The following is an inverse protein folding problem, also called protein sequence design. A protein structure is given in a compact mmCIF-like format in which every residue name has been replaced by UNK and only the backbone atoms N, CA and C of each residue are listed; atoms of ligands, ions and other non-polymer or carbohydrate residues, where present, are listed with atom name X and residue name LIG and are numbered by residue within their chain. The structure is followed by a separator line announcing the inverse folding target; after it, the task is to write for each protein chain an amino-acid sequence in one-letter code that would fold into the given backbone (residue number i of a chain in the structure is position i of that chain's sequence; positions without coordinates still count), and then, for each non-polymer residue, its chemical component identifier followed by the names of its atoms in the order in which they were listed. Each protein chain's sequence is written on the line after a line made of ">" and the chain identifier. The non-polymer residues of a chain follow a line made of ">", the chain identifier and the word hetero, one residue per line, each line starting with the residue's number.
data_IF_406134354580
#
_entry.id   IF_406134354580
#
_cell.length_a   1.000
_cell.length_b   1.000
_cell.length_c   1.000
_cell.angle_alpha   90.00
_cell.angle_beta   90.00
_cell.angle_gamma   90.00
#
_symmetry.space_group_name_H-M   'P 1'
#
loop_
_entity.id
_entity.type
_entity.pdbx_description
1 polymer ?
#
# COMPACT_ATOMS: atom_id res chain seq x y z
N UNK A 1 -0.48 -19.27 2.28
CA UNK A 1 0.97 -20.20 2.04
C UNK A 1 0.90 -21.13 1.27
N UNK A 2 1.18 -21.88 0.31
CA UNK A 2 1.51 -22.86 -0.79
C UNK A 2 1.37 -24.47 0.04
N UNK A 3 0.68 -25.13 -0.22
CA UNK A 3 0.99 -26.77 0.55
C UNK A 3 0.43 -26.20 2.36
N UNK A 4 0.30 -25.02 2.65
CA UNK A 4 -0.51 -25.31 4.18
C UNK A 4 -1.79 -25.36 4.40
N UNK A 5 -2.04 -26.18 5.78
CA UNK A 5 -3.71 -25.43 5.77
C UNK A 5 -4.25 -24.79 6.33
N UNK A 6 -5.55 -24.34 6.13
CA UNK A 6 -5.71 -22.69 5.50
C UNK A 6 -6.89 -22.77 6.85
N UNK A 7 -7.63 -23.72 7.06
CA UNK A 7 -8.81 -23.41 7.60
C UNK A 7 -9.82 -22.64 6.62
N UNK A 8 -10.93 -22.84 7.61
CA UNK A 8 -12.18 -22.48 6.85
C UNK A 8 -11.85 -20.86 6.18
N UNK A 9 -12.66 -20.95 4.44
CA UNK A 9 -12.16 -19.84 3.97
C UNK A 9 -13.30 -18.48 4.16
N UNK A 10 -13.68 -17.54 4.58
CA UNK A 10 -14.57 -16.24 4.20
C UNK A 10 -15.13 -16.25 2.75
N UNK A 11 -16.19 -16.28 2.90
CA UNK A 11 -16.52 -16.18 1.59
C UNK A 11 -17.28 -15.05 1.13
N UNK A 12 -17.81 -13.96 1.95
CA UNK A 12 -18.49 -12.93 2.47
C UNK A 12 -17.66 -11.54 1.42
N UNK A 13 -17.91 -10.57 0.96
CA UNK A 13 -17.51 -9.61 -0.18
C UNK A 13 -17.06 -9.12 0.99
N UNK A 14 -15.97 -7.73 0.65
CA UNK A 14 -15.16 -6.87 1.01
C UNK A 14 -15.65 -6.00 0.94
N UNK A 15 -16.37 -4.97 1.84
CA UNK A 15 -17.15 -3.51 0.79
C UNK A 15 -15.43 -2.76 1.40
N UNK A 16 -15.15 -2.13 0.09
CA UNK A 16 -14.02 -0.81 0.14
C UNK A 16 -14.06 0.04 0.79
N UNK A 17 -13.00 0.62 1.42
CA UNK A 17 -12.89 1.56 1.95
C UNK A 17 -12.80 2.72 0.80
N UNK A 18 -12.60 4.08 0.45
CA UNK A 18 -12.30 4.83 -0.25
C UNK A 18 -11.10 5.12 -0.36
N UNK A 19 -10.03 4.72 0.75
CA UNK A 19 -8.60 4.86 0.66
C UNK A 19 -8.36 3.34 -0.08
N UNK A 20 -8.74 2.45 -0.03
CA UNK A 20 -8.25 1.24 -0.26
C UNK A 20 -8.15 1.76 -1.64
N UNK A 21 -9.61 1.77 -2.31
CA UNK A 21 -9.28 2.10 -4.21
C UNK A 21 -8.36 3.27 -4.15
N UNK A 22 -8.32 4.14 -3.78
CA UNK A 22 -7.71 5.29 -3.98
C UNK A 22 -5.78 4.44 -3.97
N UNK A 23 -5.48 3.28 -3.30
CA UNK A 23 -4.20 2.47 -3.04
C UNK A 23 -4.32 1.73 -4.90
N UNK A 24 -5.01 1.03 -5.11
CA UNK A 24 -5.60 0.50 -5.70
C UNK A 24 -5.20 1.58 -7.18
N UNK A 25 -5.84 2.67 -7.37
CA UNK A 25 -5.78 3.21 -8.75
C UNK A 25 -4.55 3.91 -8.47
N UNK A 26 -3.84 4.44 -7.58
CA UNK A 26 -2.17 5.10 -7.40
C UNK A 26 -1.56 3.73 -7.89
N UNK A 27 -1.26 2.60 -7.71
CA UNK A 27 -0.68 0.84 -8.03
C UNK A 27 -1.11 1.03 -9.26
N UNK A 28 -2.00 0.90 -10.27
CA UNK A 28 -2.36 1.25 -11.53
C UNK A 28 -1.49 2.23 -12.25
N UNK A 29 -1.56 3.67 -11.91
CA UNK A 29 -1.06 4.68 -12.19
C UNK A 29 0.39 4.43 -12.25
N UNK A 30 1.12 4.12 -11.08
CA UNK A 30 2.48 4.16 -11.33
C UNK A 30 2.88 3.16 -12.19
N UNK A 31 2.33 1.61 -12.01
CA UNK A 31 2.64 1.07 -13.08
C UNK A 31 2.23 1.50 -14.70
N UNK A 32 1.18 1.94 -15.00
CA UNK A 32 1.18 2.73 -16.46
C UNK A 32 2.09 3.47 -17.04
N UNK A 33 3.08 4.33 -16.07
CA UNK A 33 4.20 5.32 -15.97
C UNK A 33 5.52 4.85 -15.77
N UNK A 34 5.52 3.70 -16.06
CA UNK A 34 6.49 3.07 -15.90
C UNK A 34 7.60 2.99 -14.63
N UNK A 35 6.81 3.91 -13.99
CA UNK A 35 7.61 3.88 -12.10
C UNK A 35 8.01 2.40 -12.01
N UNK A 36 7.62 1.23 -11.90
CA UNK A 36 7.99 -0.03 -11.34
C UNK A 36 7.53 -1.18 -12.38
N UNK A 37 7.53 -2.14 -12.01
CA UNK A 37 7.22 -3.44 -13.03
C UNK A 37 5.96 -4.46 -11.56
N UNK A 38 4.95 -5.35 -12.08
CA UNK A 38 4.26 -6.43 -11.71
C UNK A 38 5.61 -6.93 -10.37
N UNK A 39 6.62 -7.81 -11.02
CA UNK A 39 7.78 -8.20 -10.45
C UNK A 39 8.51 -7.00 -9.19
N UNK A 40 8.47 -5.66 -9.44
CA UNK A 40 9.26 -4.95 -8.85
C UNK A 40 8.10 -4.79 -7.30
N UNK A 41 6.78 -4.53 -7.61
CA UNK A 41 5.72 -4.47 -6.59
C UNK A 41 5.79 -5.68 -5.44
N UNK A 42 5.68 -6.90 -6.40
CA UNK A 42 5.51 -8.28 -6.05
C UNK A 42 7.12 -8.47 -5.23
N UNK A 43 8.09 -8.47 -5.47
CA UNK A 43 9.53 -8.19 -4.57
C UNK A 43 9.07 -7.53 -3.47
N UNK A 44 8.84 -6.26 -3.55
CA UNK A 44 8.44 -5.47 -2.24
C UNK A 44 7.17 -6.18 -1.62
N UNK A 45 6.50 -6.81 -1.65
CA UNK A 45 5.38 -6.96 -0.87
C UNK A 45 5.99 -8.81 -0.16
N UNK A 46 6.83 -9.57 -1.07
CA UNK A 46 7.44 -10.52 -0.22
C UNK A 46 8.80 -10.45 0.36
N UNK A 47 9.41 -9.24 0.06
CA UNK A 47 10.50 -8.85 1.16
C UNK A 47 10.01 -8.84 2.94
N UNK A 48 8.61 -7.86 2.96
CA UNK A 48 7.76 -7.75 4.34
C UNK A 48 8.03 -8.81 5.63
N UNK A 49 8.27 -10.12 4.78
CA UNK A 49 8.53 -11.14 5.70
C UNK A 49 6.99 -11.91 5.92
N UNK A 50 6.93 -12.98 6.87
CA UNK A 50 5.21 -13.23 6.84
C UNK A 50 4.62 -12.40 7.96
N UNK A 51 5.09 -11.88 9.12
CA UNK A 51 4.30 -11.16 9.86
C UNK A 51 3.83 -10.06 9.36
N UNK A 52 3.68 -9.45 8.70
CA UNK A 52 3.31 -8.16 7.51
C UNK A 52 2.28 -9.24 6.91
N UNK A 53 2.38 -10.13 6.49
CA UNK A 53 0.80 -11.14 5.80
C UNK A 53 0.07 -11.33 7.22
N UNK A 54 0.63 -11.60 8.05
CA UNK A 54 -0.54 -11.66 9.34
C UNK A 54 -1.28 -10.55 9.65
N UNK A 55 -0.58 -9.37 9.81
CA UNK A 55 -1.14 -8.01 10.86
C UNK A 55 -1.62 -7.31 10.08
N UNK A 56 -0.93 -7.27 8.58
CA UNK A 56 -1.21 -6.03 7.55
C UNK A 56 -2.52 -6.61 7.22
N UNK A 57 -3.76 -5.53 6.21
CA UNK A 57 -4.73 -5.46 5.42
C UNK A 57 -3.79 -6.09 4.40
N UNK A 58 -4.65 -6.17 2.71
CA UNK A 58 -4.17 -6.47 1.69
C UNK A 58 -3.62 -5.23 1.26
N UNK A 59 -4.75 -4.02 0.94
CA UNK A 59 -4.07 -2.58 0.42
C UNK A 59 -3.11 -1.87 2.05
N UNK A 60 -2.71 -2.22 3.00
CA UNK A 60 -1.61 -1.78 3.50
C UNK A 60 -0.35 -2.04 3.36
N UNK A 61 -0.18 -3.55 2.60
CA UNK A 61 1.25 -3.59 2.01
C UNK A 61 1.11 -3.39 0.58
N UNK A 62 -0.19 -3.00 -0.10
CA UNK A 62 -0.26 -2.48 -1.35
C UNK A 62 0.86 -1.03 -1.54
N UNK A 63 0.22 -0.22 -0.32
CA UNK A 63 0.66 1.20 -0.48
C UNK A 63 2.11 1.01 0.07
N UNK A 64 2.45 0.31 0.90
CA UNK A 64 3.65 0.07 1.58
C UNK A 64 4.37 -0.57 0.09
N UNK A 65 4.23 -1.50 -0.87
CA UNK A 65 4.91 -1.90 -2.00
C UNK A 65 5.06 -0.64 -2.93
N UNK A 66 4.19 -0.49 -2.92
CA UNK A 66 4.05 0.90 -4.17
C UNK A 66 5.19 2.19 -3.73
N UNK A 67 5.16 2.59 -2.64
CA UNK A 67 5.66 3.41 -1.53
C UNK A 67 7.28 2.93 -2.20
N UNK A 68 7.59 2.05 -1.47
CA UNK A 68 9.41 1.58 -1.77
C UNK A 68 9.88 1.94 -2.82
N UNK A 69 8.55 1.09 -3.85
CA UNK A 69 9.08 1.44 -5.42
C UNK A 69 9.73 2.48 -5.91
N UNK A 70 8.27 3.38 -5.40
CA UNK A 70 8.41 5.06 -5.64
C UNK A 70 9.68 5.78 -4.64
N UNK A 71 10.12 5.13 -4.12
CA UNK A 71 11.23 5.82 -3.17
C UNK A 71 12.81 5.75 -3.86
N UNK A 72 12.58 4.20 -4.09
CA UNK A 72 13.52 3.53 -5.10
C UNK A 72 13.82 3.80 -6.36
N UNK A 73 12.82 3.97 -7.41
CA UNK A 73 12.87 4.84 -8.59
C UNK A 73 12.85 6.53 -8.59
N UNK A 74 13.13 7.37 -6.72
CA UNK A 74 13.66 8.26 -6.89
C UNK A 74 12.56 9.35 -7.44
N UNK A 75 11.35 8.87 -6.82
CA UNK A 75 9.95 9.77 -7.76
C UNK A 75 9.76 10.66 -6.41
N UNK A 76 10.62 10.67 -5.10
CA UNK A 76 10.29 11.23 -4.28
C UNK A 76 11.36 11.09 -2.97
N UNK A 77 11.86 11.30 -2.12
CA UNK A 77 12.95 10.67 -0.78
C UNK A 77 12.06 10.38 0.14
N UNK A 78 12.45 9.71 1.34
CA UNK A 78 11.79 9.63 3.02
C UNK A 78 11.28 10.77 3.32
N UNK A 79 12.38 11.70 3.48
CA UNK A 79 12.39 13.39 4.11
C UNK A 79 11.05 14.10 3.20
N UNK A 80 10.72 14.23 1.81
CA UNK A 80 9.54 14.91 1.48
C UNK A 80 8.39 13.98 1.59
N UNK A 81 8.48 12.69 1.92
CA UNK A 81 7.13 11.78 2.28
C UNK A 81 6.89 12.04 3.90
N UNK A 82 7.86 12.14 4.21
CA UNK A 82 7.68 12.41 5.88
C UNK A 82 7.38 13.95 6.25
N UNK A 83 7.86 14.98 5.91
CA UNK A 83 7.59 16.26 5.45
C UNK A 83 6.00 16.40 4.75
N UNK A 84 5.44 15.29 4.02
CA UNK A 84 3.96 15.37 3.19
C UNK A 84 3.01 15.41 4.42
N UNK A 85 3.34 14.00 4.83
CA UNK A 85 2.56 13.19 6.00
C UNK A 85 2.33 14.35 7.35
N UNK A 86 3.05 15.09 7.64
CA UNK A 86 3.15 16.00 8.95
C UNK A 86 2.30 17.38 8.42
N UNK A 87 2.36 17.60 7.00
CA UNK A 87 0.67 18.26 6.40
C UNK A 87 0.03 17.97 6.25
N UNK A 88 -0.76 16.44 5.94
CA UNK A 88 -1.71 15.89 6.12
C UNK A 88 -2.29 15.73 7.46
N UNK A 89 -1.45 15.45 8.38
CA UNK A 89 -1.95 15.07 9.44
C UNK A 89 -1.84 16.55 10.69
N UNK A 90 -2.16 17.28 9.95
CA UNK A 90 -2.57 18.61 10.34
C UNK A 90 -3.73 19.00 10.23
N UNK A 91 -4.00 18.81 9.27
CA UNK A 91 -5.64 19.15 8.34
C UNK A 91 -6.32 18.38 9.44
N UNK A 92 -6.20 17.17 10.18
CA UNK A 92 -7.36 16.63 10.82
C UNK A 92 -6.45 15.06 11.61
N UNK A 93 -7.31 14.89 12.39
CA UNK A 93 -6.81 13.45 12.71
C UNK A 93 -7.55 12.08 12.38
N UNK A 94 -8.69 11.93 11.84
CA UNK A 94 -9.17 11.37 10.65
C UNK A 94 -9.50 11.36 9.12
N UNK A 95 -8.96 10.76 8.54
CA UNK A 95 -8.89 10.65 7.29
C UNK A 95 -10.02 11.17 6.28
N UNK A 96 -10.88 11.33 6.81
CA UNK A 96 -12.01 12.60 6.44
C UNK A 96 -11.75 13.68 6.50
N UNK A 97 -11.35 14.33 7.84
CA UNK A 97 -10.64 15.81 8.01
C UNK A 97 -9.55 16.21 7.37
N UNK A 98 -8.56 15.24 7.05
CA UNK A 98 -7.43 15.50 6.39
C UNK A 98 -7.56 15.37 4.80
N UNK A 99 -9.06 15.56 4.08
CA UNK A 99 -9.24 15.56 2.86
C UNK A 99 -9.07 17.19 2.15
N UNK A 100 -10.01 18.15 3.26
CA UNK A 100 -9.96 19.13 3.25
C UNK A 100 -8.62 20.31 3.34
#
# INVERSE_FOLDING_TARGET
>A
MGGRPAGPIPMEGHDFALWEKRVDALMVLCGAKGLFTVDGLRRALEDMGEDAFEKYSYYDRWIAATNQNLIEAGVYTLEELGQRMEEVARRGATYGEAQE
#
